data_IF_594397669041
#
_entry.id   IF_594397669041
#
_cell.length_a   1.000
_cell.length_b   1.000
_cell.length_c   1.000
_cell.angle_alpha   90.00
_cell.angle_beta   90.00
_cell.angle_gamma   90.00
#
_symmetry.space_group_name_H-M   'P 1'
#
loop_
_entity.id
_entity.type
_entity.pdbx_description
1 polymer ?
#
# COMPACT_ATOMS: atom_id res chain seq x y z
N UNK A 1 -17.31 15.17 14.94
CA UNK A 1 -17.05 13.52 14.11
C UNK A 1 -17.66 14.13 12.71
N UNK A 2 -16.70 14.60 12.20
CA UNK A 2 -16.53 15.03 10.82
C UNK A 2 -17.72 14.66 9.86
N UNK A 3 -18.59 14.85 9.24
CA UNK A 3 -19.04 14.10 7.88
C UNK A 3 -18.30 14.10 6.85
N UNK A 4 -17.63 13.26 6.92
CA UNK A 4 -17.09 13.27 4.64
C UNK A 4 -17.88 12.68 3.96
N UNK A 5 -18.02 13.26 3.06
CA UNK A 5 -19.26 12.88 2.10
C UNK A 5 -17.44 11.59 1.34
N UNK A 6 -18.82 10.51 1.25
CA UNK A 6 -18.13 9.32 0.29
C UNK A 6 -17.85 9.87 -1.29
N UNK A 7 -16.55 9.53 -1.64
CA UNK A 7 -16.41 10.21 -2.96
C UNK A 7 -16.64 9.01 -3.96
N UNK A 8 -16.47 8.52 -5.40
CA UNK A 8 -16.57 7.93 -6.19
C UNK A 8 -15.34 6.87 -6.07
N UNK A 9 -14.50 7.63 -5.79
CA UNK A 9 -13.02 6.67 -5.35
C UNK A 9 -13.47 5.85 -3.74
N UNK A 10 -13.65 6.43 -2.97
CA UNK A 10 -14.18 5.55 -1.32
C UNK A 10 -15.08 4.49 -1.88
N UNK A 11 -15.87 5.09 -2.69
CA UNK A 11 -17.13 3.64 -2.94
C UNK A 11 -16.41 2.65 -3.99
N UNK A 12 -15.41 2.96 -4.88
CA UNK A 12 -15.05 1.77 -5.51
C UNK A 12 -13.89 0.93 -4.92
N UNK A 13 -13.34 1.94 -4.28
CA UNK A 13 -12.57 0.91 -3.14
C UNK A 13 -13.57 0.09 -1.76
N UNK A 14 -14.50 0.62 -1.85
CA UNK A 14 -15.43 -0.37 -0.76
C UNK A 14 -15.85 -1.93 -1.97
N UNK A 15 -16.09 -1.53 -2.70
CA UNK A 15 -16.34 -2.18 -3.68
C UNK A 15 -15.65 -3.29 -4.09
N UNK A 16 -14.37 -2.66 -4.32
CA UNK A 16 -13.14 -3.80 -4.76
C UNK A 16 -12.60 -4.87 -3.64
N UNK A 17 -12.77 -4.50 -1.96
CA UNK A 17 -12.45 -5.39 -1.21
C UNK A 17 -13.50 -6.02 -0.48
N UNK A 18 -14.94 -5.39 -1.27
CA UNK A 18 -16.05 -6.60 -0.35
C UNK A 18 -16.21 -7.89 -1.51
N UNK A 19 -15.79 -7.74 -2.88
CA UNK A 19 -16.01 -8.63 -3.91
C UNK A 19 -15.05 -10.00 -3.32
N UNK A 20 -14.19 -10.08 -2.64
CA UNK A 20 -13.18 -11.44 -2.10
C UNK A 20 -13.76 -11.87 -1.44
N UNK A 21 -14.28 -10.98 0.04
CA UNK A 21 -15.15 -11.14 0.72
C UNK A 21 -16.49 -12.03 0.38
N UNK A 22 -17.15 -11.59 0.01
CA UNK A 22 -18.11 -12.29 -1.25
C UNK A 22 -17.85 -13.73 -1.61
N UNK A 23 -16.92 -13.72 -2.57
CA UNK A 23 -16.11 -14.57 -3.02
C UNK A 23 -15.76 -16.09 -2.24
N UNK A 24 -15.53 -15.46 -1.06
CA UNK A 24 -14.71 -16.95 -0.29
C UNK A 24 -16.21 -16.98 0.76
N UNK A 25 -17.28 -16.65 0.99
CA UNK A 25 -18.11 -17.00 1.56
C UNK A 25 -19.34 -17.79 0.82
N UNK A 26 -19.44 -17.19 -0.44
CA UNK A 26 -20.72 -17.85 -1.22
C UNK A 26 -20.35 -18.59 -2.49
N UNK A 27 -18.91 -18.56 -3.22
CA UNK A 27 -18.30 -18.94 -4.16
C UNK A 27 -17.61 -19.84 -4.00
N UNK A 28 -16.84 -19.93 -2.40
CA UNK A 28 -16.12 -21.11 -2.33
C UNK A 28 -14.86 -20.82 -2.48
N UNK A 29 -14.23 -19.66 -2.73
CA UNK A 29 -12.83 -19.44 -2.75
C UNK A 29 -12.18 -19.13 -1.85
N UNK A 30 -11.01 -19.80 -1.74
CA UNK A 30 -9.84 -20.14 -0.78
C UNK A 30 -9.34 -18.87 0.05
N UNK A 31 -9.74 -19.05 1.26
CA UNK A 31 -9.08 -17.89 2.32
C UNK A 31 -7.82 -17.63 2.18
N UNK A 32 -6.81 -18.80 1.76
CA UNK A 32 -5.26 -18.58 2.14
C UNK A 32 -4.83 -17.88 0.79
N UNK A 33 -5.78 -18.02 -0.55
CA UNK A 33 -5.40 -17.51 -2.05
C UNK A 33 -5.77 -15.62 -2.03
N UNK A 34 -6.55 -16.11 -1.11
CA UNK A 34 -7.12 -14.28 -1.41
C UNK A 34 -5.98 -13.51 -0.18
N UNK A 35 -5.90 -13.85 0.93
CA UNK A 35 -4.65 -13.52 1.61
C UNK A 35 -2.92 -13.59 1.15
N UNK A 36 -2.98 -14.53 0.19
CA UNK A 36 -1.60 -14.16 -1.12
C UNK A 36 -1.55 -13.02 -1.40
N UNK A 37 -3.25 -12.71 -2.34
CA UNK A 37 -3.73 -11.87 -2.87
C UNK A 37 -3.30 -10.50 -2.62
N UNK A 38 -3.85 -10.31 -1.15
CA UNK A 38 -3.55 -9.12 -0.60
C UNK A 38 -1.87 -8.53 0.25
N UNK A 39 -1.69 -9.68 0.28
CA UNK A 39 0.36 -9.57 0.04
C UNK A 39 0.67 -8.60 -1.06
N UNK A 40 0.50 -9.75 -2.30
CA UNK A 40 0.92 -9.16 -3.60
C UNK A 40 0.14 -7.41 -4.04
N UNK A 41 -0.86 -6.88 -3.22
CA UNK A 41 -1.51 -5.97 -3.67
C UNK A 41 -0.25 -4.72 -3.05
N UNK A 42 0.08 -5.26 -1.72
CA UNK A 42 1.48 -4.34 -1.44
C UNK A 42 2.60 -3.46 -3.08
N UNK A 43 2.26 -5.08 -3.78
CA UNK A 43 3.45 -4.78 -4.47
C UNK A 43 3.22 -3.91 -5.64
N UNK A 44 1.56 -4.17 -5.99
CA UNK A 44 0.87 -3.19 -7.08
C UNK A 44 1.37 -1.65 -6.35
N UNK A 45 0.77 -1.48 -4.94
CA UNK A 45 1.26 -0.26 -4.83
C UNK A 45 1.95 0.38 -5.01
N UNK A 46 3.04 -0.50 -4.75
CA UNK A 46 4.64 -0.27 -4.65
C UNK A 46 5.01 0.27 -6.30
N UNK A 47 4.84 -0.62 -7.00
CA UNK A 47 5.10 -0.06 -8.51
C UNK A 47 4.47 0.71 -8.69
N UNK A 48 3.00 1.12 -9.00
CA UNK A 48 2.42 2.10 -8.86
C UNK A 48 2.71 3.55 -8.19
N UNK A 49 3.19 3.05 -7.39
CA UNK A 49 4.22 4.26 -6.91
C UNK A 49 5.16 4.72 -7.26
N UNK A 50 5.50 4.00 -7.84
CA UNK A 50 7.29 4.09 -8.58
C UNK A 50 6.54 4.81 -10.12
N UNK A 51 5.82 4.72 -10.57
CA UNK A 51 4.95 5.15 -11.64
C UNK A 51 5.08 6.67 -11.65
N UNK A 52 4.59 7.23 -10.39
CA UNK A 52 3.69 8.26 -9.93
C UNK A 52 5.19 9.21 -9.65
N UNK A 53 6.48 8.57 -9.13
CA UNK A 53 7.88 9.39 -8.76
C UNK A 53 8.17 9.54 -9.87
N UNK A 54 8.32 8.40 -10.32
CA UNK A 54 9.36 8.49 -12.15
C UNK A 54 8.03 9.59 -12.92
N UNK A 55 7.17 9.50 -12.95
CA UNK A 55 6.16 10.66 -13.81
C UNK A 55 6.37 12.24 -13.78
N UNK A 56 6.88 12.57 -12.12
CA UNK A 56 7.26 14.00 -11.56
C UNK A 56 8.82 13.82 -11.98
N UNK A 57 10.00 13.14 -11.94
CA UNK A 57 10.77 13.18 -12.17
C UNK A 57 11.39 13.76 -13.51
N UNK A 58 10.40 12.92 -14.65
CA UNK A 58 10.61 12.84 -15.70
C UNK A 58 9.95 14.17 -16.50
N UNK A 59 8.94 14.50 -15.58
CA UNK A 59 8.06 15.68 -16.61
C UNK A 59 7.37 16.53 -15.73
N UNK A 60 8.28 16.96 -14.45
CA UNK A 60 7.92 18.15 -13.69
C UNK A 60 8.78 18.67 -13.04
N UNK A 61 9.71 17.62 -12.50
CA UNK A 61 10.89 18.50 -11.67
C UNK A 61 12.02 17.43 -11.58
N UNK A 62 13.14 17.50 -11.53
CA UNK A 62 14.01 16.49 -11.69
C UNK A 62 15.04 16.65 -10.45
N UNK A 63 14.71 17.39 -9.79
CA UNK A 63 15.08 17.66 -8.26
C UNK A 63 14.46 18.04 -6.96
N UNK A 64 14.15 17.49 -6.05
CA UNK A 64 13.45 17.87 -4.42
C UNK A 64 13.79 17.96 -3.47
N UNK A 65 13.56 18.36 -2.37
CA UNK A 65 14.08 18.88 -0.95
C UNK A 65 13.91 17.28 -0.51
N UNK A 66 14.87 16.95 0.19
CA UNK A 66 14.84 15.99 1.20
C UNK A 66 15.46 16.55 2.42
N UNK A 67 14.63 16.32 3.44
CA UNK A 67 14.42 16.49 4.94
C UNK A 67 15.21 15.69 5.77
N UNK A 68 15.92 15.87 6.43
CA UNK A 68 16.59 14.48 7.69
C UNK A 68 17.48 15.44 8.43
N UNK A 69 16.42 14.96 9.73
CA UNK A 69 17.32 15.57 10.90
C UNK A 69 17.40 17.30 10.76
N UNK A 70 16.36 17.60 10.52
CA UNK A 70 16.17 19.45 10.63
C UNK A 70 17.42 20.01 9.36
N UNK A 71 17.96 18.62 8.72
CA UNK A 71 19.12 19.75 7.68
C UNK A 71 18.14 19.47 6.70
N UNK A 72 18.21 20.33 5.29
CA UNK A 72 17.69 20.51 3.92
C UNK A 72 18.68 20.01 3.17
N UNK A 73 18.30 19.27 2.04
CA UNK A 73 19.18 18.93 0.73
C UNK A 73 18.58 18.47 -0.45
N UNK A 74 18.96 19.61 -1.58
CA UNK A 74 18.20 19.35 -2.69
C UNK A 74 18.73 17.61 -3.18
N UNK A 75 18.01 16.63 -3.50
CA UNK A 75 18.31 15.77 -4.21
C UNK A 75 17.61 15.52 -5.02
N UNK A 76 18.09 14.17 -6.45
CA UNK A 76 17.48 14.29 -7.32
C UNK A 76 16.43 13.21 -7.53
N UNK A 77 15.26 13.22 -8.38
CA UNK A 77 14.10 12.63 -8.05
C UNK A 77 14.20 10.56 -8.81
N UNK A 78 15.55 10.82 -8.99
CA UNK A 78 16.19 9.43 -9.06
C UNK A 78 16.57 8.73 -7.67
N UNK A 79 17.06 9.83 -6.52
CA UNK A 79 17.37 9.24 -5.31
C UNK A 79 16.30 8.83 -4.52
N UNK A 80 15.81 9.51 -4.56
CA UNK A 80 14.15 8.87 -4.33
C UNK A 80 13.41 7.83 -4.35
N UNK A 81 13.49 7.79 -5.77
CA UNK A 81 12.88 6.23 -6.44
C UNK A 81 13.85 5.23 -6.10
N UNK A 82 15.23 5.16 -6.07
CA UNK A 82 16.09 4.42 -5.95
C UNK A 82 16.14 4.01 -4.26
N UNK A 83 15.70 4.83 -3.25
CA UNK A 83 15.43 4.75 -1.60
C UNK A 83 14.10 4.23 -1.85
N UNK A 84 12.77 4.69 -2.72
CA UNK A 84 11.69 3.93 -2.08
C UNK A 84 11.84 2.01 -2.49
N UNK A 85 12.44 2.25 -4.27
CA UNK A 85 12.43 0.42 -4.26
C UNK A 85 13.33 -0.03 -3.29
N UNK A 86 14.20 0.08 -2.35
CA UNK A 86 15.05 -0.54 -1.69
C UNK A 86 14.62 -0.98 -0.22
N UNK A 87 14.03 0.37 0.29
CA UNK A 87 13.48 0.49 1.68
C UNK A 87 12.01 -0.22 1.24
N UNK A 88 11.41 0.12 0.95
CA UNK A 88 9.81 -0.20 0.31
C UNK A 88 9.75 -1.37 0.20
N UNK A 89 10.70 -2.06 -0.58
CA UNK A 89 11.12 -3.36 -1.53
C UNK A 89 11.23 -4.31 -0.08
N UNK A 90 12.25 -3.86 0.76
CA UNK A 90 12.43 -4.62 2.19
C UNK A 90 11.57 -4.74 2.87
N UNK A 91 10.50 -4.09 3.26
CA UNK A 91 9.46 -4.28 4.10
C UNK A 91 8.21 -5.45 3.41
N UNK A 92 8.31 -5.26 1.88
CA UNK A 92 7.31 -5.75 0.92
C UNK A 92 7.79 -7.62 1.20
N UNK A 93 9.17 -7.60 1.09
CA UNK A 93 9.81 -8.62 1.12
C UNK A 93 9.59 -9.25 2.48
N UNK A 94 9.74 -8.66 3.72
CA UNK A 94 9.69 -9.50 5.18
C UNK A 94 8.25 -9.50 5.69
N UNK A 95 7.26 -8.71 5.07
CA UNK A 95 5.79 -8.81 5.30
C UNK A 95 5.53 -10.54 4.48
N UNK A 96 5.86 -10.80 3.28
CA UNK A 96 6.01 -11.66 2.57
C UNK A 96 6.16 -13.01 2.67
N UNK A 97 7.86 -13.38 3.44
CA UNK A 97 8.50 -14.51 4.33
C UNK A 97 7.60 -14.30 5.66
N UNK A 98 7.23 -13.45 6.68
CA UNK A 98 6.45 -13.85 7.54
C UNK A 98 5.04 -14.57 7.24
N UNK A 99 4.38 -14.16 5.71
CA UNK A 99 3.06 -14.88 5.24
C UNK A 99 3.33 -15.87 5.01
N UNK A 100 4.04 -16.45 4.57
CA UNK A 100 4.44 -17.83 4.50
C UNK A 100 4.94 -18.79 5.39
N UNK A 101 6.10 -18.31 6.37
CA UNK A 101 6.54 -18.91 7.57
C UNK A 101 5.46 -18.86 8.23
N UNK A 102 4.43 -17.89 8.75
CA UNK A 102 3.15 -18.14 9.58
C UNK A 102 1.96 -19.16 8.93
N UNK A 103 1.53 -18.47 7.57
CA UNK A 103 0.53 -19.66 6.44
C UNK A 103 0.41 -21.42 6.45
N UNK A 104 1.99 -21.79 6.83
CA UNK A 104 2.50 -23.02 6.20
C UNK A 104 1.96 -23.09 4.80
N UNK A 105 1.42 -22.37 4.06
CA UNK A 105 1.45 -22.56 2.34
C UNK A 105 2.52 -23.35 2.09
N UNK A 106 3.80 -22.73 1.93
CA UNK A 106 4.57 -23.56 1.29
C UNK A 106 5.92 -24.34 2.92
N UNK A 107 5.24 -25.49 3.02
CA UNK A 107 6.16 -26.21 3.71
C UNK A 107 7.81 -26.30 3.17
N UNK A 108 8.07 -26.45 4.04
CA UNK A 108 9.93 -26.88 3.58
C UNK A 108 10.58 -26.07 2.24
N UNK A 109 10.02 -24.66 1.95
CA UNK A 109 10.65 -23.82 1.15
C UNK A 109 11.76 -22.91 1.56
N UNK A 110 12.99 -23.32 0.52
CA UNK A 110 13.23 -22.54 0.39
C UNK A 110 13.17 -20.67 0.91
N UNK A 111 14.28 -19.73 1.05
CA UNK A 111 13.63 -18.36 1.60
C UNK A 111 12.91 -17.71 0.69
N UNK A 112 13.76 -18.17 -0.67
CA UNK A 112 14.43 -17.27 -2.22
C UNK A 112 13.12 -18.45 -2.72
N UNK A 113 13.12 -19.72 -2.71
CA UNK A 113 12.22 -20.65 -3.48
C UNK A 113 10.88 -20.51 -3.33
N UNK A 114 10.57 -19.27 -1.97
CA UNK A 114 8.81 -19.18 -2.33
C UNK A 114 8.35 -18.60 -3.09
N UNK A 115 9.20 -17.90 -3.61
CA UNK A 115 8.18 -16.46 -4.49
C UNK A 115 7.94 -17.74 -5.80
N UNK A 116 8.84 -18.37 -6.12
CA UNK A 116 8.86 -19.15 -7.25
C UNK A 116 7.56 -19.78 -7.38
N UNK A 117 7.28 -20.22 -5.82
CA UNK A 117 5.91 -20.95 -6.21
C UNK A 117 4.30 -19.97 -6.23
N UNK A 118 4.80 -18.64 -6.12
CA UNK A 118 3.54 -17.64 -6.09
C UNK A 118 2.87 -18.18 -6.89
N UNK A 119 3.38 -17.90 -8.54
CA UNK A 119 2.19 -18.51 -9.79
C UNK A 119 1.32 -19.64 -9.42
N UNK A 120 2.07 -20.62 -8.75
CA UNK A 120 1.32 -21.83 -8.75
C UNK A 120 0.54 -21.68 -7.69
N UNK A 121 0.38 -20.86 -6.84
CA UNK A 121 -0.39 -20.82 -5.59
C UNK A 121 -1.79 -20.21 -5.68
N UNK A 122 -1.68 -19.00 -6.82
CA UNK A 122 -2.59 -18.21 -7.55
C UNK A 122 -3.12 -19.20 -8.61
N UNK A 123 -4.51 -19.56 -8.39
CA UNK A 123 -5.80 -20.08 -9.06
C UNK A 123 -6.10 -18.99 -9.42
N UNK A 124 -7.16 -18.92 -10.56
CA UNK A 124 -7.61 -18.10 -11.48
C UNK A 124 -8.30 -17.26 -11.09
N UNK A 125 -8.88 -17.67 -9.35
CA UNK A 125 -9.68 -16.68 -8.60
C UNK A 125 -8.59 -15.58 -8.30
N UNK A 126 -7.70 -15.27 -7.52
CA UNK A 126 -6.82 -14.90 -7.23
C UNK A 126 -5.76 -14.69 -8.58
N UNK A 127 -5.85 -14.98 -9.69
CA UNK A 127 -5.40 -13.98 -10.61
C UNK A 127 -6.33 -12.75 -11.11
N UNK A 128 -7.79 -13.38 -11.58
CA UNK A 128 -8.74 -12.16 -11.42
C UNK A 128 -8.70 -11.01 -10.15
N UNK A 129 -8.62 -11.79 -9.37
CA UNK A 129 -8.65 -10.79 -8.21
C UNK A 129 -7.37 -9.50 -8.14
N UNK A 130 -6.10 -9.94 -8.23
CA UNK A 130 -5.13 -8.98 -8.63
C UNK A 130 -5.24 -8.26 -10.28
N UNK A 131 -5.94 -8.77 -11.30
CA UNK A 131 -6.47 -8.00 -12.52
C UNK A 131 -7.29 -7.03 -12.12
N UNK A 132 -8.30 -6.78 -10.74
CA UNK A 132 -8.89 -6.00 -9.90
C UNK A 132 -8.41 -5.07 -9.88
N UNK A 133 -7.21 -5.41 -8.79
CA UNK A 133 -6.60 -4.61 -7.92
C UNK A 133 -5.76 -3.66 -9.08
N UNK A 134 -5.20 -4.65 -10.23
CA UNK A 134 -4.18 -3.58 -11.09
C UNK A 134 -5.10 -2.06 -11.59
N UNK A 135 -6.24 -2.65 -12.10
CA UNK A 135 -7.64 -1.99 -12.99
C UNK A 135 -7.82 -0.62 -11.83
N UNK A 136 -8.07 -1.28 -10.73
CA UNK A 136 -8.72 -0.35 -9.35
C UNK A 136 -7.30 1.00 -9.54
N UNK A 137 -5.96 0.47 -8.91
CA UNK A 137 -4.95 1.47 -8.81
C UNK A 137 -4.24 2.37 -9.72
N UNK A 138 -4.81 2.03 -11.17
CA UNK A 138 -4.26 2.85 -12.58
C UNK A 138 -5.58 3.66 -12.72
N UNK A 139 -6.97 3.43 -12.34
CA UNK A 139 -7.80 4.32 -12.57
C UNK A 139 -7.86 5.06 -11.81
N UNK A 140 -7.62 4.70 -10.44
CA UNK A 140 -7.63 5.89 -9.18
C UNK A 140 -6.02 7.41 -9.24
N UNK A 141 -5.14 6.18 -9.73
CA UNK A 141 -4.07 7.22 -10.19
C UNK A 141 -4.44 8.18 -10.93
N UNK A 142 -5.23 7.75 -12.19
CA UNK A 142 -5.30 8.24 -13.67
C UNK A 142 -6.32 9.74 -13.02
N UNK A 143 -7.08 9.59 -12.12
CA UNK A 143 -7.92 10.39 -11.51
C UNK A 143 -7.70 11.10 -10.95
N UNK A 144 -7.21 10.81 -9.49
CA UNK A 144 -6.70 11.31 -8.39
C UNK A 144 -5.37 12.04 -8.49
N UNK A 145 -4.19 11.50 -9.30
CA UNK A 145 -3.02 12.09 -9.32
C UNK A 145 -2.99 13.23 -10.80
N UNK A 146 -3.41 12.47 -11.84
CA UNK A 146 -2.71 13.01 -13.12
C UNK A 146 -4.22 14.08 -13.56
N UNK A 147 -5.58 13.74 -13.77
CA UNK A 147 -6.43 14.67 -14.30
C UNK A 147 -6.55 15.45 -13.16
N UNK A 148 -6.73 15.32 -11.45
CA UNK A 148 -6.75 16.63 -10.72
C UNK A 148 -5.50 17.22 -10.91
N UNK A 149 -4.13 17.40 -11.29
CA UNK A 149 -3.19 17.67 -11.38
C UNK A 149 -2.19 18.15 -9.79
N UNK A 150 -2.68 16.92 -9.23
CA UNK A 150 -1.84 16.51 -7.96
C UNK A 150 -0.16 16.32 -8.55
N UNK A 151 0.03 15.61 -9.37
CA UNK A 151 1.57 15.37 -10.08
C UNK A 151 2.33 16.90 -9.85
N UNK A 152 1.54 17.56 -10.17
CA UNK A 152 2.29 19.14 -10.32
C UNK A 152 3.16 19.78 -8.97
N UNK A 153 2.40 19.54 -8.08
CA UNK A 153 2.55 20.03 -6.33
C UNK A 153 3.06 19.03 -5.90
N UNK A 154 2.55 17.61 -5.57
CA UNK A 154 3.06 17.09 -4.46
C UNK A 154 4.77 16.70 -4.29
N UNK A 155 5.23 16.74 -3.42
CA UNK A 155 7.03 16.42 -3.18
C UNK A 155 7.08 14.86 -3.38
N UNK A 156 8.57 14.61 -3.30
CA UNK A 156 8.71 13.68 -3.48
C UNK A 156 9.22 12.85 -2.23
N UNK A 157 9.20 13.55 -1.52
CA UNK A 157 8.86 13.06 0.11
C UNK A 157 7.87 12.37 0.27
N UNK A 158 6.88 13.11 0.22
CA UNK A 158 5.40 12.75 0.12
C UNK A 158 5.05 11.48 -0.60
N UNK A 159 5.11 11.84 -1.81
CA UNK A 159 5.13 10.52 -2.36
C UNK A 159 5.97 9.35 -1.94
N UNK A 160 6.91 9.32 -1.57
CA UNK A 160 7.90 8.33 -0.98
C UNK A 160 7.29 7.63 0.23
N UNK A 161 6.76 8.32 1.34
CA UNK A 161 6.13 7.82 2.15
C UNK A 161 4.12 7.41 2.27
N UNK A 162 3.71 8.19 1.08
CA UNK A 162 2.46 7.54 1.34
C UNK A 162 2.10 6.32 1.00
N UNK A 163 2.92 5.35 0.28
CA UNK A 163 2.45 3.97 0.46
C UNK A 163 2.85 3.09 1.89
N UNK A 164 3.77 3.79 2.89
CA UNK A 164 4.02 2.82 3.99
C UNK A 164 3.02 3.09 4.81
N UNK A 165 2.35 3.71 5.08
CA UNK A 165 1.11 3.86 6.15
C UNK A 165 0.31 2.56 5.78
N UNK A 166 0.38 2.38 4.31
CA UNK A 166 -0.98 1.49 3.74
C UNK A 166 -0.32 0.04 4.35
N UNK A 167 1.05 -0.27 3.68
CA UNK A 167 1.80 -1.77 3.90
C UNK A 167 1.62 -1.48 5.19
N UNK A 168 1.85 -1.00 6.99
CA UNK A 168 2.18 -0.92 7.79
C UNK A 168 0.81 -1.48 8.37
N UNK A 169 -0.39 -0.73 8.29
CA UNK A 169 -1.80 -1.69 8.37
C UNK A 169 -1.78 -2.91 7.60
N UNK A 170 -1.86 -2.96 6.98
CA UNK A 170 -1.76 -4.06 6.06
C UNK A 170 -0.95 -5.73 6.65
N UNK A 171 0.58 -5.12 6.71
CA UNK A 171 1.59 -5.61 7.33
C UNK A 171 0.76 -6.54 9.02
N UNK A 172 0.17 -6.33 9.67
CA UNK A 172 -0.65 -6.30 11.14
C UNK A 172 -1.73 -7.19 11.02
N UNK A 173 -2.55 -6.75 9.66
CA UNK A 173 -3.65 -7.42 9.74
C UNK A 173 -3.17 -8.99 8.80
N UNK A 174 -1.99 -8.99 7.60
CA UNK A 174 -1.70 -10.28 7.05
C UNK A 174 -0.79 -11.13 7.80
N UNK A 175 0.03 -10.55 9.09
CA UNK A 175 0.48 -11.27 10.03
C UNK A 175 -0.47 -12.21 10.85
N UNK A 176 -1.57 -11.10 11.52
CA UNK A 176 -2.83 -11.89 12.49
C UNK A 176 -3.51 -12.63 11.55
N UNK A 177 -3.91 -12.38 10.28
CA UNK A 177 -4.62 -13.34 8.94
C UNK A 177 -3.80 -14.95 8.86
N UNK A 178 -2.93 -15.16 8.62
CA UNK A 178 -2.04 -16.14 8.64
C UNK A 178 -1.98 -16.88 10.06
N UNK A 179 -2.22 -16.14 11.01
CA UNK A 179 -2.39 -17.42 12.42
C UNK A 179 -3.77 -18.01 12.44
N UNK A 180 -4.73 -16.99 12.23
CA UNK A 180 -6.50 -17.60 11.63
C UNK A 180 -6.12 -18.85 10.61
N UNK A 181 -5.59 -18.75 9.45
CA UNK A 181 -5.79 -19.89 8.53
C UNK A 181 -5.05 -21.04 9.18
N UNK A 182 -4.31 -20.99 10.42
CA UNK A 182 -3.53 -22.06 10.79
C UNK A 182 -4.49 -22.84 11.43
N UNK A 183 -5.69 -21.71 12.46
CA UNK A 183 -6.75 -22.57 12.84
C UNK A 183 -8.08 -23.05 12.33
N UNK A 184 -8.47 -22.86 11.28
CA UNK A 184 -9.43 -23.12 9.84
C UNK A 184 -10.13 -22.03 10.15
N UNK A 185 -10.23 -21.06 10.99
CA UNK A 185 -11.06 -19.62 11.14
C UNK A 185 -10.66 -18.80 9.86
N UNK A 186 -10.23 -18.71 8.78
CA UNK A 186 -10.04 -18.26 7.55
C UNK A 186 -10.88 -17.41 7.45
N UNK A 187 -12.28 -17.68 7.14
CA UNK A 187 -13.17 -16.96 6.54
C UNK A 187 -14.23 -15.98 7.56
N UNK A 188 -13.43 -16.18 8.53
CA UNK A 188 -13.72 -15.36 9.95
C UNK A 188 -13.07 -14.30 10.22
N UNK A 189 -11.66 -14.21 9.59
CA UNK A 189 -10.53 -13.44 9.51
C UNK A 189 -10.38 -12.58 8.31
N UNK A 190 -10.98 -13.23 7.31
CA UNK A 190 -10.98 -12.00 6.19
C UNK A 190 -12.21 -11.13 6.13
N UNK A 191 -13.28 -11.30 6.44
CA UNK A 191 -14.21 -10.60 7.46
C UNK A 191 -13.63 -9.11 8.15
N UNK A 192 -13.02 -9.69 9.18
CA UNK A 192 -12.16 -8.63 9.88
C UNK A 192 -11.36 -7.84 9.14
N UNK A 193 -10.81 -8.74 8.18
CA UNK A 193 -9.83 -7.87 7.79
C UNK A 193 -10.05 -6.76 6.73
N UNK A 194 -11.47 -7.20 6.03
CA UNK A 194 -11.79 -6.23 4.71
C UNK A 194 -12.50 -5.13 5.44
N UNK A 195 -13.62 -5.61 6.74
CA UNK A 195 -13.35 -4.33 7.75
C UNK A 195 -12.54 -3.50 8.04
N UNK A 196 -11.54 -4.19 8.77
CA UNK A 196 -10.51 -3.29 8.95
C UNK A 196 -9.74 -2.30 8.26
N UNK A 197 -9.70 -3.31 6.61
CA UNK A 197 -9.00 -1.95 5.72
C UNK A 197 -9.96 -1.12 5.12
N UNK A 198 -11.08 -1.75 4.98
CA UNK A 198 -11.71 -0.95 4.29
C UNK A 198 -12.05 0.56 5.67
N UNK A 199 -12.03 0.59 6.71
CA UNK A 199 -12.04 1.37 8.19
C UNK A 199 -10.73 2.42 7.64
N UNK A 200 -9.21 1.90 7.83
CA UNK A 200 -8.29 2.55 7.85
C UNK A 200 -7.90 3.41 6.43
N UNK A 201 -8.52 2.35 5.59
CA UNK A 201 -8.64 3.38 4.09
C UNK A 201 -9.35 4.39 4.28
N UNK A 202 -10.45 4.41 4.59
CA UNK A 202 -11.64 5.20 4.48
C UNK A 202 -11.29 6.69 5.41
N UNK A 203 -11.20 6.48 6.87
CA UNK A 203 -10.99 7.31 7.88
C UNK A 203 -9.87 7.70 8.48
N UNK A 204 -8.90 6.46 8.40
CA UNK A 204 -7.48 7.74 8.57
C UNK A 204 -6.86 8.46 7.55
N UNK A 205 -7.18 10.10 7.07
CA UNK A 205 -6.60 10.35 6.49
C UNK A 205 -5.33 11.04 6.68
N UNK A 206 -4.34 9.98 5.83
CA UNK A 206 -3.49 9.98 6.42
C UNK A 206 -2.23 11.20 4.95
N UNK A 207 -3.00 12.23 4.24
CA UNK A 207 -3.12 12.86 3.68
C UNK A 207 -2.74 14.35 4.38
N UNK A 208 -3.84 13.94 5.90
CA UNK A 208 -4.09 15.17 6.60
C UNK A 208 -2.57 14.75 7.90
N UNK A 209 -2.52 13.55 8.09
CA UNK A 209 -1.47 13.55 8.79
C UNK A 209 0.08 14.20 8.34
N UNK A 210 0.42 13.53 7.46
CA UNK A 210 1.80 14.33 6.43
C UNK A 210 1.22 15.78 6.50
N UNK A 211 0.05 16.06 6.44
CA UNK A 211 -0.40 17.98 6.01
C UNK A 211 0.48 18.71 7.63
N UNK A 212 -0.04 18.02 8.60
CA UNK A 212 0.19 18.03 9.63
C UNK A 212 1.39 18.28 10.23
N UNK A 213 2.04 17.08 9.65
CA UNK A 213 3.60 17.05 10.13
C UNK A 213 4.50 17.80 9.14
N UNK A 214 4.36 17.79 7.96
CA UNK A 214 4.88 19.14 7.18
C UNK A 214 4.58 21.03 7.62
N UNK A 215 3.33 20.80 8.45
CA UNK A 215 3.19 22.17 8.83
C UNK A 215 3.93 22.13 10.22
N UNK A 216 4.41 20.88 11.23
CA UNK A 216 4.50 21.68 12.28
C UNK A 216 6.52 21.54 11.82
N UNK A 217 6.75 21.21 10.93
CA UNK A 217 8.38 21.04 10.40
C UNK A 217 8.08 22.78 10.29
N UNK A 218 7.52 23.62 9.33
CA UNK A 218 7.71 24.69 8.73
C UNK A 218 7.81 25.43 10.32
N UNK A 219 6.93 25.45 10.91
CA UNK A 219 6.40 26.45 12.45
C UNK A 219 7.89 25.88 13.16
N UNK A 220 8.64 24.99 13.16
CA UNK A 220 9.72 24.86 13.85
C UNK A 220 10.86 25.64 13.44
N UNK A 221 11.03 25.22 11.79
CA UNK A 221 11.92 25.94 10.85
C UNK A 221 11.84 27.74 11.24
N UNK A 222 10.67 28.39 11.42
CA UNK A 222 10.51 29.37 11.52
C UNK A 222 10.95 30.22 12.48
N UNK A 223 10.69 29.48 13.98
CA UNK A 223 11.14 29.71 14.94
C UNK A 223 12.67 29.61 15.18
N UNK A 224 13.73 28.79 14.62
CA UNK A 224 14.62 28.52 14.54
C UNK A 224 15.58 29.77 13.94
N UNK A 225 14.77 30.12 12.58
CA UNK A 225 15.35 31.41 12.18
C UNK A 225 15.07 32.56 12.81
N UNK A 226 14.61 32.71 14.17
CA UNK A 226 13.54 33.80 15.08
C UNK A 226 14.54 34.32 16.05
N UNK A 227 15.47 33.12 16.25
CA UNK A 227 16.99 32.91 17.21
C UNK A 227 18.33 33.64 16.65
#
# INVERSE_FOLDING_TARGET
MYKRKLTASDLLLIIVNLIPLYCVWFEGWSASEVFLVYCLETVIIGLVNVLKMASVTLFVRKTDTWENGGRSSMQSGWFFIFFFIIHYGFFVFIQTQIFFAVSRLIPNGSFLGSYAKIPALLGNNGKLMLIIFVAYYTVQTLFEFFTSGKYKTVSMGRLMFEPYIRIFVQQFVVILGSIFLNFGAGKIFILIFVVAKIFFELFINFNRFLEIAEKRERLKKEREQQI
#
